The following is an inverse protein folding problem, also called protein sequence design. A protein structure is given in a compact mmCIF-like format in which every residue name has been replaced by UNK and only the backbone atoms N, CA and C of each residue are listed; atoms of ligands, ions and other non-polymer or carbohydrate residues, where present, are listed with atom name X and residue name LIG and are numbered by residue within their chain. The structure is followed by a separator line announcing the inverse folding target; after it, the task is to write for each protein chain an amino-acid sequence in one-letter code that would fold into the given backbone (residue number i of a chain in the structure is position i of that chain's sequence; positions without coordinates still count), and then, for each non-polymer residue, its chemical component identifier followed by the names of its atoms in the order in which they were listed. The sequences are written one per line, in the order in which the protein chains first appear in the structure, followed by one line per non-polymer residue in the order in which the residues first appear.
data_IF_323722370441
#
_entry.id   IF_323722370441
#
_cell.length_a   1.000
_cell.length_b   1.000
_cell.length_c   1.000
_cell.angle_alpha   90.00
_cell.angle_beta   90.00
_cell.angle_gamma   90.00
#
_symmetry.space_group_name_H-M   'P 1'
#
loop_
_entity.id
_entity.type
_entity.pdbx_description
1 polymer ?
#
# COMPACT_ATOMS: atom_id res chain seq x y z
N UNK A 1 16.98 17.28 -1.24
CA UNK A 1 15.77 16.36 -2.15
C UNK A 1 14.58 15.77 -0.91
N UNK A 2 14.59 14.54 -1.05
CA UNK A 2 13.51 13.90 -0.01
C UNK A 2 13.48 14.82 1.35
N UNK A 3 14.17 14.56 1.74
CA UNK A 3 14.08 15.10 3.32
C UNK A 3 13.95 16.79 3.17
N UNK A 4 13.92 17.40 2.68
CA UNK A 4 13.33 19.02 2.71
C UNK A 4 11.95 19.38 2.20
N UNK A 5 11.14 17.62 0.98
CA UNK A 5 9.91 18.28 0.92
C UNK A 5 9.30 17.16 2.09
N UNK A 6 9.52 16.54 2.49
CA UNK A 6 8.97 15.81 3.81
C UNK A 6 8.97 16.82 4.99
N UNK A 7 9.70 17.55 5.14
CA UNK A 7 9.91 18.77 6.37
C UNK A 7 8.98 19.94 6.15
N UNK A 8 9.13 20.43 4.48
CA UNK A 8 8.52 21.40 4.11
C UNK A 8 6.50 20.92 4.41
N UNK A 9 6.50 20.35 3.96
CA UNK A 9 5.01 19.20 4.20
C UNK A 9 4.32 18.81 4.91
N UNK A 10 5.09 18.58 6.19
CA UNK A 10 4.59 18.75 7.66
C UNK A 10 4.88 19.70 7.88
N UNK A 11 5.69 21.01 8.05
CA UNK A 11 6.15 22.47 8.04
C UNK A 11 4.55 22.95 7.81
N UNK A 12 3.96 22.56 6.28
CA UNK A 12 3.20 23.45 5.42
C UNK A 12 1.93 23.24 6.01
N UNK A 13 1.56 21.42 6.26
CA UNK A 13 0.70 21.49 7.29
C UNK A 13 0.34 21.33 8.50
N UNK A 14 1.29 22.01 9.33
CA UNK A 14 1.33 22.52 10.31
C UNK A 14 0.60 24.13 10.75
N UNK A 15 1.56 24.98 9.40
CA UNK A 15 1.29 26.45 9.75
C UNK A 15 -0.28 26.76 8.93
N UNK A 16 -0.66 25.84 7.73
CA UNK A 16 -1.36 26.22 7.38
C UNK A 16 -2.51 25.16 7.37
N UNK A 17 -2.63 24.64 8.68
CA UNK A 17 -3.74 23.70 9.55
C UNK A 17 -5.44 24.81 9.64
N UNK A 18 -5.45 25.29 9.42
CA UNK A 18 -6.68 26.56 9.36
C UNK A 18 -7.88 26.14 9.27
N UNK A 19 -8.81 26.49 10.76
CA UNK A 19 -10.24 26.80 10.99
C UNK A 19 -11.05 25.54 11.36
N UNK A 20 -11.84 25.33 12.47
CA UNK A 20 -12.84 24.82 12.62
C UNK A 20 -14.10 24.38 11.48
N UNK A 21 -13.84 25.24 10.60
CA UNK A 21 -15.06 24.99 9.55
C UNK A 21 -14.09 24.09 7.88
N UNK A 22 -12.96 24.42 7.99
CA UNK A 22 -12.04 23.13 7.16
C UNK A 22 -12.39 22.05 7.62
N UNK A 23 -12.32 21.79 9.17
CA UNK A 23 -12.47 20.10 10.18
C UNK A 23 -13.55 19.35 9.76
N UNK A 24 -14.99 20.48 9.72
CA UNK A 24 -15.95 19.62 9.49
C UNK A 24 -16.59 19.03 7.85
N UNK A 25 -15.46 20.17 6.64
CA UNK A 25 -16.18 19.19 5.54
C UNK A 25 -14.36 18.53 5.47
N UNK A 26 -13.94 18.37 5.90
CA UNK A 26 -13.04 17.00 6.36
C UNK A 26 -13.58 15.80 6.36
N UNK A 27 -14.46 16.12 7.95
CA UNK A 27 -14.84 15.00 8.22
C UNK A 27 -16.39 14.62 6.86
N UNK A 28 -16.77 15.81 6.88
CA UNK A 28 -17.96 14.78 5.53
C UNK A 28 -17.20 14.24 4.59
N UNK A 29 -15.86 14.77 3.98
CA UNK A 29 -15.32 14.03 2.91
C UNK A 29 -14.78 12.39 3.35
N UNK A 30 -14.59 12.21 4.46
CA UNK A 30 -13.79 11.25 4.90
C UNK A 30 -14.55 10.39 5.00
N UNK A 31 -16.54 10.59 5.51
CA UNK A 31 -17.36 10.06 5.65
C UNK A 31 -18.07 9.49 4.17
N UNK A 32 -17.87 10.37 3.55
CA UNK A 32 -18.06 10.39 2.17
C UNK A 32 -17.22 9.12 1.51
N UNK A 33 -16.50 9.72 1.24
CA UNK A 33 -15.15 8.81 0.72
C UNK A 33 -14.79 7.05 1.22
N UNK A 34 -15.21 7.11 2.62
CA UNK A 34 -15.41 5.60 3.67
C UNK A 34 -16.54 5.10 3.34
N UNK A 35 -17.32 5.50 2.47
CA UNK A 35 -18.78 5.21 2.27
C UNK A 35 -19.48 4.64 0.97
N UNK A 36 -18.37 5.63 0.05
CA UNK A 36 -18.48 4.90 -1.56
C UNK A 36 -17.02 4.27 -1.75
N UNK A 37 -15.84 4.69 -1.64
CA UNK A 37 -14.42 3.89 -1.61
C UNK A 37 -13.98 3.06 -1.06
N UNK A 38 -14.82 2.41 0.10
CA UNK A 38 -14.28 1.62 1.40
C UNK A 38 -14.68 0.17 1.10
N UNK A 39 -13.52 -0.39 1.63
CA UNK A 39 -13.57 -1.63 1.45
C UNK A 39 -15.23 -2.31 1.92
N UNK A 40 -15.57 -3.68 1.26
CA UNK A 40 -16.72 -3.87 1.47
C UNK A 40 -16.84 -4.39 2.82
N UNK A 41 -17.78 -3.67 3.71
CA UNK A 41 -18.24 -4.53 5.06
C UNK A 41 -17.97 -5.91 5.41
N UNK A 42 -18.12 -6.71 4.15
CA UNK A 42 -17.52 -8.16 4.81
C UNK A 42 -16.44 -8.43 4.29
N UNK A 43 -15.65 -7.85 4.27
CA UNK A 43 -14.08 -8.08 3.81
C UNK A 43 -13.30 -7.40 4.80
N UNK A 44 -14.13 -6.30 5.51
CA UNK A 44 -13.33 -5.90 6.64
C UNK A 44 -12.66 -6.20 7.69
N UNK A 45 -12.95 -7.33 8.10
CA UNK A 45 -11.40 -8.31 8.72
C UNK A 45 -10.43 -8.44 8.16
N UNK A 46 -10.21 -8.71 6.78
CA UNK A 46 -9.47 -8.48 6.14
C UNK A 46 -7.89 -7.87 6.06
N UNK A 47 -8.55 -6.50 6.65
CA UNK A 47 -7.76 -5.44 6.25
C UNK A 47 -6.79 -5.31 6.99
N UNK A 48 -6.43 -5.96 8.29
CA UNK A 48 -5.21 -6.20 9.03
C UNK A 48 -4.39 -7.16 8.45
N UNK A 49 -4.70 -8.04 7.62
CA UNK A 49 -4.25 -8.78 7.03
C UNK A 49 -3.03 -8.22 5.34
N UNK A 50 -4.40 -7.54 4.72
CA UNK A 50 -3.82 -6.74 3.88
C UNK A 50 -2.76 -6.03 3.97
N UNK A 51 -2.49 -5.55 5.24
CA UNK A 51 -1.41 -4.61 5.92
C UNK A 51 -0.21 -4.96 5.95
N UNK A 52 -0.14 -6.57 6.90
CA UNK A 52 0.96 -7.65 7.04
C UNK A 52 1.33 -7.98 5.93
N UNK A 53 0.27 -8.02 4.56
CA UNK A 53 1.38 -8.76 3.30
C UNK A 53 1.86 -7.67 2.77
N UNK A 54 1.68 -6.44 2.99
CA UNK A 54 2.15 -5.16 1.82
C UNK A 54 3.41 -4.57 3.06
N UNK A 55 3.36 -4.88 4.44
CA UNK A 55 4.68 -4.67 5.05
C UNK A 55 5.62 -5.62 4.71
N UNK A 56 5.10 -6.91 4.78
CA UNK A 56 6.38 -8.01 4.34
C UNK A 56 7.01 -7.69 3.08
N UNK A 57 5.92 -7.43 1.82
CA UNK A 57 6.63 -6.81 1.14
C UNK A 57 7.59 -6.31 0.78
N UNK A 58 7.13 -5.15 1.02
CA UNK A 58 7.90 -3.89 1.78
C UNK A 58 9.19 -4.02 2.15
N UNK A 59 9.19 -4.77 3.00
CA UNK A 59 10.30 -4.65 4.32
C UNK A 59 11.13 -5.88 3.86
N UNK A 60 11.01 -6.92 3.28
CA UNK A 60 11.31 -7.69 2.61
C UNK A 60 12.24 -7.58 1.20
N UNK A 61 10.93 -7.19 0.17
CA UNK A 61 11.12 -7.03 -1.33
C UNK A 61 12.14 -5.79 -1.33
N UNK A 62 12.20 -4.65 -0.79
CA UNK A 62 12.53 -3.32 -1.43
C UNK A 62 13.11 -2.52 0.43
N UNK A 63 12.45 -3.19 1.40
CA UNK A 63 13.46 -2.51 2.67
C UNK A 63 15.02 -3.27 3.10
N UNK A 64 14.95 -2.78 3.97
CA UNK A 64 16.08 -3.33 4.99
C UNK A 64 16.54 -4.40 5.07
N UNK A 65 15.65 -5.31 5.35
CA UNK A 65 15.07 -7.07 5.37
C UNK A 65 15.65 -7.48 3.73
N UNK A 66 15.65 -6.98 3.01
CA UNK A 66 15.98 -7.40 1.78
C UNK A 66 17.32 -7.62 1.75
N UNK A 67 18.38 -7.18 2.12
CA UNK A 67 20.00 -7.72 2.41
C UNK A 67 20.00 -9.44 2.71
N UNK A 68 18.94 -9.93 3.42
CA UNK A 68 18.89 -11.22 3.83
C UNK A 68 18.80 -12.12 2.25
N UNK A 69 17.78 -11.69 1.50
CA UNK A 69 18.24 -12.17 0.37
C UNK A 69 19.65 -12.62 -0.16
N UNK A 70 20.60 -12.11 -0.23
CA UNK A 70 21.92 -11.90 -0.39
C UNK A 70 22.72 -13.23 -0.27
N UNK A 71 21.99 -13.93 0.79
CA UNK A 71 22.81 -15.23 1.05
C UNK A 71 22.21 -16.41 1.45
N UNK A 72 20.74 -16.52 0.36
CA UNK A 72 19.77 -17.43 1.23
C UNK A 72 20.28 -18.65 0.54
N UNK A 73 20.60 -18.01 -1.18
CA UNK A 73 20.52 -19.15 -2.13
C UNK A 73 22.03 -19.43 -2.31
N UNK A 74 22.97 -18.63 -2.35
CA UNK A 74 23.91 -18.74 -2.64
C UNK A 74 24.55 -18.06 -2.32
N UNK A 75 26.02 -18.09 -1.69
CA UNK A 75 26.97 -17.62 -1.24
C UNK A 75 27.49 -16.30 -2.61
N UNK A 76 27.42 -15.18 -2.32
CA UNK A 76 27.31 -14.09 -3.10
C UNK A 76 29.19 -13.64 -3.48
N UNK A 77 29.85 -14.67 -2.79
CA UNK A 77 31.43 -14.49 -3.21
C UNK A 77 31.83 -15.56 -3.71
N UNK A 78 31.17 -16.80 -4.23
CA UNK A 78 31.28 -17.96 -4.78
C UNK A 78 30.65 -18.13 -6.21
N UNK A 79 30.64 -17.32 -7.21
CA UNK A 79 29.81 -17.71 -8.63
C UNK A 79 29.67 -19.33 -8.92
N UNK A 80 30.38 -20.10 -8.42
CA UNK A 80 30.15 -21.28 -8.62
C UNK A 80 28.39 -22.54 -7.99
N UNK A 81 28.38 -21.47 -6.92
CA UNK A 81 27.41 -21.71 -5.85
C UNK A 81 26.06 -20.58 -6.34
N UNK A 82 26.12 -20.07 -6.91
CA UNK A 82 25.03 -19.51 -7.79
C UNK A 82 23.64 -20.41 -8.31
N UNK A 83 22.71 -20.24 -7.32
CA UNK A 83 21.29 -20.70 -7.97
C UNK A 83 19.95 -20.14 -7.69
N UNK A 84 18.99 -20.77 -8.65
CA UNK A 84 19.37 -21.47 -9.61
C UNK A 84 19.82 -20.60 -11.28
N UNK A 85 19.82 -21.16 -12.14
CA UNK A 85 20.33 -20.85 -13.10
C UNK A 85 21.60 -20.01 -13.16
N UNK A 86 22.11 -19.93 -12.27
CA UNK A 86 23.45 -18.80 -12.31
C UNK A 86 23.09 -17.87 -12.01
N UNK A 87 21.83 -17.19 -11.45
CA UNK A 87 21.80 -16.03 -10.80
C UNK A 87 22.71 -16.18 -9.24
N UNK A 88 22.85 -14.82 -9.40
CA UNK A 88 22.91 -14.45 -7.77
C UNK A 88 22.17 -14.50 -6.86
N UNK A 89 22.17 -14.82 -5.34
CA UNK A 89 21.22 -15.27 -4.59
C UNK A 89 20.12 -14.22 -4.42
N UNK A 90 20.76 -12.64 -4.53
CA UNK A 90 19.71 -11.37 -4.62
C UNK A 90 18.79 -11.61 -5.60
N UNK A 91 19.11 -11.68 -7.02
CA UNK A 91 18.34 -11.69 -7.92
C UNK A 91 17.26 -12.73 -8.01
N UNK A 92 17.36 -14.04 -7.05
CA UNK A 92 15.92 -14.96 -6.91
C UNK A 92 15.39 -14.30 -6.14
N UNK A 93 15.82 -13.88 -5.11
CA UNK A 93 15.12 -13.17 -4.08
C UNK A 93 14.40 -12.24 -4.23
N UNK A 94 14.74 -10.96 -5.26
CA UNK A 94 14.42 -10.05 -6.30
C UNK A 94 12.76 -10.68 -6.73
N UNK A 95 12.99 -11.34 -7.14
CA UNK A 95 12.50 -12.41 -8.68
C UNK A 95 11.18 -12.97 -7.45
N UNK A 96 11.85 -13.50 -6.42
CA UNK A 96 10.58 -14.23 -5.72
C UNK A 96 9.43 -12.92 -5.32
N UNK A 97 9.77 -11.78 -4.34
CA UNK A 97 9.48 -10.70 -4.19
C UNK A 97 8.25 -9.82 -5.17
N UNK A 98 9.26 -10.07 -6.74
CA UNK A 98 8.12 -9.37 -7.83
C UNK A 98 7.25 -10.36 -7.87
N UNK A 99 6.90 -11.58 -7.59
CA UNK A 99 5.69 -12.39 -7.98
C UNK A 99 4.94 -12.04 -6.40
N UNK A 100 5.43 -12.40 -5.23
CA UNK A 100 4.90 -12.07 -4.44
C UNK A 100 3.83 -10.42 -4.24
N UNK A 101 4.62 -9.66 -4.88
CA UNK A 101 4.11 -8.43 -5.07
C UNK A 101 2.97 -8.20 -6.21
N UNK A 102 3.15 -8.96 -7.18
CA UNK A 102 1.86 -9.14 -8.24
C UNK A 102 0.79 -9.97 -6.95
N UNK A 103 1.09 -10.85 -6.24
CA UNK A 103 -0.17 -11.62 -5.64
C UNK A 103 -0.75 -10.93 -4.41
N UNK A 104 0.12 -10.08 -3.98
CA UNK A 104 -0.89 -8.88 -3.31
C UNK A 104 -1.24 -7.51 -3.94
N UNK A 105 -0.89 -7.01 -5.02
CA UNK A 105 -1.56 -6.47 -6.01
C UNK A 105 -2.93 -7.31 -6.26
N UNK A 106 -2.73 -8.06 -7.05
CA UNK A 106 -4.29 -9.19 -6.99
C UNK A 106 -5.23 -9.08 -5.91
N UNK A 107 -4.17 -9.67 -4.62
CA UNK A 107 -5.57 -9.67 -3.64
C UNK A 107 -6.14 -8.66 -3.25
N UNK A 108 -5.55 -7.59 -3.20
CA UNK A 108 -5.92 -6.05 -2.84
C UNK A 108 -6.84 -5.76 -3.65
N UNK A 109 -6.45 -5.66 -5.42
CA UNK A 109 -7.98 -5.42 -6.63
C UNK A 109 -8.68 -6.41 -6.76
N UNK A 110 -8.58 -7.50 -6.64
CA UNK A 110 -9.50 -7.96 -6.90
C UNK A 110 -10.57 -8.81 -5.82
N UNK A 111 -9.39 -9.50 -4.65
CA UNK A 111 -10.41 -10.14 -3.22
C UNK A 111 -10.52 -8.94 -2.54
N UNK A 112 -10.15 -8.19 -2.08
CA UNK A 112 -10.49 -7.29 -1.03
C UNK A 112 -11.51 -6.03 -2.09
N UNK A 113 -11.61 -5.71 -3.69
CA UNK A 113 -11.93 -5.43 -4.00
C UNK A 113 -12.30 -3.91 -4.16
N UNK A 114 -10.37 -3.23 -4.11
CA UNK A 114 -10.20 -2.05 -4.08
C UNK A 114 -10.34 -1.41 -5.71
N UNK A 115 -10.32 -2.25 -6.61
CA UNK A 115 -10.41 -2.07 -8.13
C UNK A 115 -11.99 -2.48 -8.61
N UNK A 116 -12.99 -2.22 -7.71
CA UNK A 116 -14.27 -2.37 -8.02
C UNK A 116 -15.27 -1.22 -8.74
N UNK A 117 -15.74 -1.05 -9.45
CA UNK A 117 -16.43 0.33 -10.13
C UNK A 117 -17.08 0.94 -9.41
N UNK A 118 -16.69 1.91 -8.74
CA UNK A 118 -18.53 2.69 -8.14
C UNK A 118 -19.28 2.97 -9.16
N UNK A 119 -20.59 2.64 -8.58
CA UNK A 119 -21.61 3.13 -9.06
C UNK A 119 -22.05 4.34 -8.70
N UNK A 120 -22.54 5.18 -9.83
CA UNK A 120 -22.77 6.14 -10.32
C UNK A 120 -23.89 6.49 -9.13
N UNK A 121 -24.87 5.59 -8.83
CA UNK A 121 -26.10 5.64 -8.42
C UNK A 121 -25.80 5.63 -6.80
N UNK A 122 -24.74 5.19 -6.38
CA UNK A 122 -24.46 5.13 -5.14
C UNK A 122 -23.31 6.38 -4.43
N UNK A 123 -22.94 7.03 -5.41
CA UNK A 123 -22.30 8.12 -5.43
C UNK A 123 -23.00 9.08 -4.70
N UNK A 124 -23.98 9.18 -5.67
CA UNK A 124 -25.53 10.08 -5.86
C UNK A 124 -26.16 10.47 -4.77
N UNK A 125 -26.55 8.84 -3.99
CA UNK A 125 -27.46 8.72 -2.76
C UNK A 125 -26.43 9.38 -1.78
N UNK A 126 -25.06 8.86 -1.57
CA UNK A 126 -24.09 9.25 -0.55
C UNK A 126 -24.05 10.27 -0.70
N UNK A 127 -23.90 11.31 -1.63
CA UNK A 127 -23.39 12.78 -1.88
C UNK A 127 -24.68 13.31 -1.57
N UNK A 128 -26.00 13.35 -1.73
CA UNK A 128 -27.22 13.69 -1.07
C UNK A 128 -27.21 13.69 0.12
N UNK A 129 -27.04 12.69 0.92
CA UNK A 129 -27.13 11.92 2.34
C UNK A 129 -26.23 12.97 3.07
N UNK A 130 -24.89 13.61 2.82
CA UNK A 130 -23.77 14.36 3.46
C UNK A 130 -23.39 15.62 3.26
N UNK A 131 -24.29 16.10 2.44
CA UNK A 131 -23.91 17.19 1.48
C UNK A 131 -25.25 18.17 0.92
N UNK A 132 -26.56 17.34 0.93
CA UNK A 132 -27.72 18.02 1.25
C UNK A 132 -28.69 17.67 3.19
#
# INVERSE_FOLDING_TARGET
GIFFNILFTILGTYFFSDSKQKNKDKEKRHAFLSEVAGVPKSKKKLIPLAYILVLIWFLFGFGPFAVIGNNIFSDPSIPSTWAPFGFPSIWVWQLLFLFFGIFVMWFLAFYMGFSQPISSTKIERTFKKHFN
#
